data_IF_064883318476
#
_entry.id   IF_064883318476
#
_cell.length_a   1.000
_cell.length_b   1.000
_cell.length_c   1.000
_cell.angle_alpha   90.00
_cell.angle_beta   90.00
_cell.angle_gamma   90.00
#
_symmetry.space_group_name_H-M   'P 1'
#
loop_
_entity.id
_entity.type
_entity.pdbx_description
1 polymer ?
#
# COMPACT_ATOMS: atom_id res chain seq x y z
N UNK A 1 6.96 -44.66 -22.60
CA UNK A 1 5.31 -44.19 -22.12
C UNK A 1 6.06 -42.88 -21.26
N UNK A 2 5.80 -41.64 -22.37
CA UNK A 2 5.44 -40.03 -21.60
C UNK A 2 6.30 -39.91 -20.48
N UNK A 3 7.04 -38.67 -20.91
CA UNK A 3 7.33 -37.72 -20.33
C UNK A 3 6.11 -37.04 -19.17
N UNK A 4 6.96 -36.12 -18.44
CA UNK A 4 6.79 -34.63 -18.56
C UNK A 4 7.52 -34.34 -17.61
N UNK A 5 8.54 -33.41 -18.03
CA UNK A 5 9.23 -32.06 -17.73
C UNK A 5 8.42 -31.27 -16.99
N UNK A 6 8.54 -30.46 -15.68
CA UNK A 6 8.33 -28.97 -15.58
C UNK A 6 8.78 -28.31 -15.08
N UNK A 7 9.06 -26.73 -15.44
CA UNK A 7 10.33 -25.74 -15.50
C UNK A 7 9.85 -25.08 -14.57
N UNK A 8 10.97 -24.54 -13.88
CA UNK A 8 11.15 -23.06 -13.01
C UNK A 8 12.36 -23.01 -12.56
N UNK A 9 13.55 -23.03 -13.27
CA UNK A 9 14.19 -21.41 -13.58
C UNK A 9 14.30 -20.48 -12.57
N UNK A 10 15.35 -20.71 -11.81
CA UNK A 10 16.29 -19.60 -11.08
C UNK A 10 16.13 -18.78 -10.05
N UNK A 11 16.06 -19.42 -9.05
CA UNK A 11 16.05 -18.84 -8.05
C UNK A 11 17.68 -17.78 -7.65
N UNK A 12 17.43 -16.77 -8.07
CA UNK A 12 18.53 -15.67 -7.90
C UNK A 12 18.30 -15.04 -6.36
N UNK A 13 18.09 -16.08 -5.16
CA UNK A 13 18.15 -15.39 -4.00
C UNK A 13 19.42 -15.41 -2.98
N UNK A 14 20.56 -15.13 -3.97
CA UNK A 14 21.69 -15.05 -2.77
C UNK A 14 22.61 -13.52 -3.57
N UNK A 15 22.29 -13.01 -2.83
CA UNK A 15 23.93 -11.40 -3.12
C UNK A 15 23.09 -9.95 -2.63
N UNK A 16 22.27 -10.14 -1.75
CA UNK A 16 21.72 -8.72 -0.98
C UNK A 16 22.20 -8.76 0.64
N UNK A 17 22.32 -10.05 0.93
CA UNK A 17 22.48 -10.43 2.49
C UNK A 17 24.07 -10.45 3.08
N UNK A 18 24.54 -9.62 2.76
CA UNK A 18 25.72 -8.97 3.53
C UNK A 18 25.62 -7.46 3.61
N UNK A 19 24.86 -6.86 4.21
CA UNK A 19 25.23 -5.14 4.62
C UNK A 19 25.83 -5.42 5.99
N UNK A 20 27.02 -4.98 6.54
CA UNK A 20 27.84 -5.23 7.46
C UNK A 20 27.43 -4.15 8.92
N UNK A 21 26.92 -5.12 9.70
CA UNK A 21 27.07 -4.57 10.93
C UNK A 21 27.20 -3.03 11.25
N UNK A 22 26.08 -2.67 12.43
CA UNK A 22 26.57 -1.24 12.97
C UNK A 22 25.65 0.21 12.89
N UNK A 23 24.87 -0.09 11.90
CA UNK A 23 24.22 1.14 11.86
C UNK A 23 22.37 0.89 11.09
N UNK A 24 21.83 1.35 12.01
CA UNK A 24 20.35 1.66 11.60
C UNK A 24 20.27 2.14 9.90
N UNK A 25 20.23 1.08 9.63
CA UNK A 25 19.79 1.31 7.95
C UNK A 25 18.42 2.23 7.73
N UNK A 26 18.95 3.20 7.43
CA UNK A 26 17.52 3.85 7.31
C UNK A 26 16.81 3.58 6.31
N UNK A 27 15.75 3.14 6.09
CA UNK A 27 15.00 2.57 4.72
C UNK A 27 15.60 3.71 3.79
N UNK A 28 15.61 3.45 2.55
CA UNK A 28 16.03 4.38 1.26
C UNK A 28 14.31 5.28 0.79
N UNK A 29 15.08 6.24 1.23
CA UNK A 29 13.52 7.08 0.84
C UNK A 29 12.86 7.06 -0.55
N UNK A 30 11.54 6.33 -0.35
CA UNK A 30 10.95 6.37 -1.73
C UNK A 30 11.06 7.31 -2.74
N UNK A 31 11.56 6.91 -3.82
CA UNK A 31 11.55 7.74 -5.49
C UNK A 31 10.26 8.58 -5.52
N UNK A 32 10.64 8.98 -5.93
CA UNK A 32 9.33 10.00 -6.16
C UNK A 32 8.69 9.57 -7.06
N UNK A 33 9.14 8.70 -8.41
CA UNK A 33 8.49 7.90 -9.17
C UNK A 33 7.45 6.87 -8.41
N UNK A 34 8.19 6.38 -7.12
CA UNK A 34 7.25 5.29 -7.17
C UNK A 34 6.34 5.49 -5.76
N UNK A 35 6.49 6.55 -5.39
CA UNK A 35 5.11 7.47 -4.17
C UNK A 35 4.59 8.09 -5.39
N UNK A 36 5.04 8.61 -6.37
CA UNK A 36 3.62 8.96 -7.93
C UNK A 36 2.58 7.42 -8.00
N UNK A 37 3.03 6.64 -8.45
CA UNK A 37 2.70 5.26 -8.89
C UNK A 37 1.99 5.09 -7.74
N UNK A 38 1.98 5.21 -6.15
CA UNK A 38 0.94 4.80 -5.25
C UNK A 38 -0.04 5.59 -5.18
N UNK A 39 0.40 7.05 -5.42
CA UNK A 39 -0.61 7.56 -4.98
C UNK A 39 -1.47 7.66 -6.41
N UNK A 40 -1.45 7.96 -7.50
CA UNK A 40 -2.20 6.97 -8.58
C UNK A 40 -2.81 5.75 -8.65
N UNK A 41 -2.26 4.87 -8.01
CA UNK A 41 -3.17 3.56 -7.78
C UNK A 41 -3.75 3.52 -6.70
N UNK A 42 -3.99 4.54 -5.26
CA UNK A 42 -4.98 4.97 -4.79
C UNK A 42 -6.40 5.72 -5.42
N UNK A 43 -5.48 6.35 -6.52
CA UNK A 43 -6.52 7.25 -7.34
C UNK A 43 -7.48 6.27 -8.26
N UNK A 44 -7.12 5.22 -8.28
CA UNK A 44 -7.80 4.20 -9.67
C UNK A 44 -7.01 4.97 -10.82
N UNK A 45 -6.10 5.60 -10.62
CA UNK A 45 -5.87 6.51 -12.39
C UNK A 45 -3.98 5.29 -12.95
N UNK A 46 -4.35 4.89 -13.94
CA UNK A 46 -3.62 4.07 -14.42
C UNK A 46 -2.17 4.80 -14.69
N UNK A 47 -0.73 4.07 -14.02
CA UNK A 47 0.11 5.44 -14.67
C UNK A 47 0.09 4.85 -15.70
N UNK A 48 -0.10 3.93 -16.91
CA UNK A 48 0.05 3.88 -18.69
C UNK A 48 -0.48 5.51 -19.05
N UNK A 49 -1.16 6.09 -18.61
CA UNK A 49 -2.33 7.03 -19.35
C UNK A 49 -2.52 8.37 -18.17
N UNK A 50 -1.82 8.56 -17.29
CA UNK A 50 -2.35 9.80 -16.61
C UNK A 50 -1.53 10.96 -16.78
N UNK A 51 -0.55 11.00 -17.70
CA UNK A 51 0.12 12.42 -18.35
C UNK A 51 -1.27 13.01 -19.77
N UNK A 52 -1.96 11.81 -20.08
CA UNK A 52 -3.25 12.05 -20.98
C UNK A 52 -4.03 12.59 -20.32
N UNK A 53 -4.44 12.14 -18.79
CA UNK A 53 -6.00 12.39 -18.14
C UNK A 53 -5.45 13.80 -17.61
N UNK A 54 -3.67 14.23 -17.37
CA UNK A 54 -3.39 15.63 -16.71
C UNK A 54 -3.41 16.42 -17.96
N UNK A 55 -3.47 16.17 -19.31
CA UNK A 55 -3.37 17.13 -19.81
C UNK A 55 -4.72 17.74 -20.22
N UNK A 56 -5.69 17.41 -18.98
CA UNK A 56 -6.87 17.72 -19.32
C UNK A 56 -7.27 18.38 -17.57
N UNK A 57 -6.41 19.39 -17.05
CA UNK A 57 -6.41 20.34 -16.29
C UNK A 57 -7.65 20.41 -15.20
N UNK A 58 -8.95 20.53 -15.94
CA UNK A 58 -10.47 20.63 -15.00
C UNK A 58 -10.51 18.92 -14.69
N UNK A 59 -10.40 18.33 -15.65
CA UNK A 59 -10.75 16.76 -15.38
C UNK A 59 -10.01 15.76 -14.43
N UNK A 60 -8.95 16.53 -14.32
CA UNK A 60 -7.70 16.52 -13.52
C UNK A 60 -7.69 16.35 -12.24
N UNK A 61 -7.83 17.76 -11.82
CA UNK A 61 -7.90 17.81 -10.75
C UNK A 61 -9.21 17.73 -9.88
N UNK A 62 -10.07 17.68 -10.68
CA UNK A 62 -11.95 17.36 -10.15
C UNK A 62 -11.73 15.49 -9.49
N UNK A 63 -10.60 15.11 -10.88
CA UNK A 63 -10.88 13.54 -10.44
C UNK A 63 -9.77 13.08 -9.35
N UNK A 64 -8.81 14.05 -9.31
CA UNK A 64 -7.90 13.53 -8.01
C UNK A 64 -8.62 14.17 -6.84
N UNK A 65 -8.90 15.64 -6.55
CA UNK A 65 -9.72 15.67 -5.38
C UNK A 65 -10.96 14.29 -5.48
N UNK A 66 -11.84 14.21 -5.88
CA UNK A 66 -13.41 13.38 -5.41
C UNK A 66 -12.40 12.09 -4.97
N UNK A 67 -11.32 11.34 -5.38
CA UNK A 67 -10.25 10.43 -5.15
C UNK A 67 -9.53 10.18 -4.23
N UNK A 68 -8.88 11.59 -3.58
CA UNK A 68 -8.18 12.24 -2.31
C UNK A 68 -9.36 12.01 -1.26
N UNK A 69 -10.88 12.40 -1.43
CA UNK A 69 -11.89 12.70 -0.67
C UNK A 69 -12.28 10.98 -0.23
N UNK A 70 -12.48 10.15 -1.37
CA UNK A 70 -12.59 8.27 -1.24
C UNK A 70 -11.68 7.66 -0.12
N UNK A 71 -10.42 8.26 -0.04
CA UNK A 71 -9.44 7.69 0.70
C UNK A 71 -9.70 8.00 1.95
N UNK A 72 -9.60 9.36 2.12
CA UNK A 72 -9.84 9.57 3.38
C UNK A 72 -10.91 9.26 3.99
N UNK A 73 -11.88 9.38 3.33
CA UNK A 73 -13.26 8.91 3.98
C UNK A 73 -13.13 7.40 4.39
N UNK A 74 -12.32 6.59 3.54
CA UNK A 74 -11.93 5.26 3.99
C UNK A 74 -11.55 4.96 5.17
N UNK A 75 -10.25 5.89 5.35
CA UNK A 75 -9.22 5.83 6.36
C UNK A 75 -9.96 6.13 7.61
N UNK A 76 -10.75 7.14 7.79
CA UNK A 76 -11.94 7.30 8.34
C UNK A 76 -12.65 6.56 9.43
N UNK A 77 -13.33 5.46 8.72
CA UNK A 77 -14.05 4.20 8.47
C UNK A 77 -13.20 3.10 9.24
N UNK A 78 -11.82 3.25 8.46
CA UNK A 78 -11.24 2.04 8.97
C UNK A 78 -10.87 2.32 10.67
N UNK A 79 -10.77 3.57 10.63
CA UNK A 79 -10.00 3.63 12.26
C UNK A 79 -11.67 3.76 13.16
N UNK A 80 -12.35 4.32 12.70
CA UNK A 80 -13.85 3.95 13.58
C UNK A 80 -14.14 2.12 14.04
N UNK A 81 -13.54 1.91 12.93
CA UNK A 81 -13.99 0.30 13.25
C UNK A 81 -12.90 -0.46 13.99
N UNK A 82 -11.66 -0.34 14.11
CA UNK A 82 -10.63 -0.33 15.39
C UNK A 82 -10.69 -0.12 16.74
N UNK A 83 -11.45 1.23 16.60
CA UNK A 83 -11.59 1.96 17.84
C UNK A 83 -12.83 1.11 18.27
N UNK A 84 -14.20 0.74 17.39
CA UNK A 84 -15.44 0.30 18.11
C UNK A 84 -14.99 -1.37 18.07
N UNK A 85 -13.83 -1.52 18.07
CA UNK A 85 -13.16 -3.48 18.23
C UNK A 85 -12.59 -3.13 19.62
N UNK A 86 -11.79 -2.15 19.37
CA UNK A 86 -11.00 -1.71 20.83
C UNK A 86 -11.53 -1.80 22.18
N UNK A 87 -13.12 -0.89 21.82
CA UNK A 87 -13.99 -0.88 23.21
C UNK A 87 -14.70 -1.94 23.32
N UNK A 88 -15.27 -3.03 22.10
CA UNK A 88 -15.78 -4.27 22.97
C UNK A 88 -14.78 -5.19 23.25
N UNK A 89 -13.57 -5.19 23.19
CA UNK A 89 -12.29 -6.00 23.90
C UNK A 89 -12.42 -5.43 25.07
N UNK A 90 -12.05 -4.44 25.35
CA UNK A 90 -12.28 -3.50 27.16
C UNK A 90 -13.42 -4.47 27.29
N UNK A 91 -14.55 -4.45 26.86
CA UNK A 91 -15.77 -4.45 28.13
C UNK A 91 -15.78 -5.81 28.27
N UNK A 92 -15.31 -6.85 27.41
CA UNK A 92 -15.22 -8.31 27.78
C UNK A 92 -14.56 -8.87 28.14
N UNK A 93 -13.38 -8.42 28.97
CA UNK A 93 -12.37 -8.37 30.07
C UNK A 93 -12.49 -8.44 31.91
N UNK A 94 -13.62 -6.97 31.48
CA UNK A 94 -14.03 -6.49 33.15
C UNK A 94 -14.56 -7.72 33.59
N UNK A 95 -14.97 -8.58 33.36
CA UNK A 95 -16.36 -9.81 34.57
C UNK A 95 -14.75 -10.39 34.82
N UNK A 96 -13.94 -10.69 34.61
CA UNK A 96 -12.68 -11.27 35.34
C UNK A 96 -11.15 -10.70 35.86
N UNK A 97 -11.76 -9.19 36.39
CA UNK A 97 -10.54 -8.14 37.22
C UNK A 97 -11.38 -8.07 38.49
N UNK A 98 -12.76 -8.19 38.32
CA UNK A 98 -13.26 -7.98 40.08
C UNK A 98 -13.09 -9.20 41.22
#
# INVERSE_FOLDING_TARGET
>A
PVNLSNPCQHGKQALDYVICIGRSIGRPLLHFKDKLKDNLKQCNIPFSSWENKASEERTWHQSCFSSVQRFEQSQFQFRDQLCSLAKCCSSKWKPYLS
#
